data_IF_882438602579
#
_entry.id   IF_882438602579
#
_cell.length_a   1.000
_cell.length_b   1.000
_cell.length_c   1.000
_cell.angle_alpha   90.00
_cell.angle_beta   90.00
_cell.angle_gamma   90.00
#
_symmetry.space_group_name_H-M   'P 1'
#
loop_
_entity.id
_entity.type
_entity.pdbx_description
1 polymer ?
#
# COMPACT_ATOMS: atom_id res chain seq x y z
N UNK A 1 29.65 25.52 83.20
CA UNK A 1 31.12 26.56 83.87
C UNK A 1 31.84 26.99 82.66
N UNK A 2 31.82 27.96 81.54
CA UNK A 2 32.86 28.23 81.62
C UNK A 2 34.35 28.03 80.76
N UNK A 3 34.07 28.53 79.30
CA UNK A 3 35.31 28.76 78.67
C UNK A 3 35.91 27.87 77.50
N UNK A 4 36.40 28.24 76.59
CA UNK A 4 37.51 29.54 76.07
C UNK A 4 37.30 29.83 74.69
N UNK A 5 36.86 31.07 74.58
CA UNK A 5 37.09 31.84 73.56
C UNK A 5 38.29 31.69 72.54
N UNK A 6 38.00 31.86 71.12
CA UNK A 6 38.94 32.99 70.20
C UNK A 6 38.20 33.87 69.58
N UNK A 7 37.86 35.04 69.28
CA UNK A 7 37.83 36.19 68.02
C UNK A 7 39.11 36.33 66.95
N UNK A 8 38.71 37.04 65.96
CA UNK A 8 39.36 37.82 65.20
C UNK A 8 38.51 38.34 64.13
N UNK A 9 37.99 39.95 64.08
CA UNK A 9 37.68 40.35 63.33
C UNK A 9 38.80 40.90 61.87
N UNK A 10 37.89 41.50 60.65
CA UNK A 10 38.78 42.30 59.55
C UNK A 10 38.66 41.68 58.13
N UNK A 11 38.32 42.37 57.02
CA UNK A 11 37.61 43.18 56.70
C UNK A 11 37.08 43.21 54.69
N UNK A 12 36.30 43.61 54.94
CA UNK A 12 35.63 43.36 53.23
C UNK A 12 36.69 44.76 52.61
N UNK A 13 36.99 44.41 51.54
CA UNK A 13 36.73 45.26 50.23
C UNK A 13 37.51 44.39 48.86
N UNK A 14 36.92 44.78 47.52
CA UNK A 14 37.75 44.64 46.34
C UNK A 14 38.22 43.51 45.44
N UNK A 15 37.60 43.57 44.13
CA UNK A 15 37.70 42.46 42.90
C UNK A 15 38.80 43.29 42.27
N UNK A 16 39.53 42.56 41.51
CA UNK A 16 40.04 42.54 40.21
C UNK A 16 40.72 41.19 39.81
N UNK A 17 40.52 40.79 38.46
CA UNK A 17 40.25 39.44 38.04
C UNK A 17 42.12 39.00 37.64
N UNK A 18 42.46 37.88 37.29
CA UNK A 18 43.31 36.95 36.06
C UNK A 18 43.39 35.76 35.87
N UNK A 19 42.45 35.46 35.01
CA UNK A 19 42.84 34.33 34.16
C UNK A 19 43.06 32.83 34.17
N UNK A 20 42.17 32.17 33.63
CA UNK A 20 42.47 30.87 32.82
C UNK A 20 43.02 29.68 33.75
N UNK A 21 42.36 28.31 33.22
CA UNK A 21 42.78 26.76 33.22
C UNK A 21 41.39 26.42 32.64
N UNK A 22 41.92 25.50 31.45
CA UNK A 22 40.01 25.30 30.90
C UNK A 22 39.38 23.72 30.99
N UNK A 23 38.37 23.83 31.62
CA UNK A 23 37.51 22.26 31.45
C UNK A 23 37.03 22.50 30.17
N UNK A 24 37.25 20.98 29.69
CA UNK A 24 36.63 20.29 28.55
C UNK A 24 35.42 20.41 28.27
N UNK A 25 34.53 21.44 27.28
CA UNK A 25 33.55 20.96 27.11
C UNK A 25 32.83 20.01 26.22
N UNK A 26 31.87 19.43 27.25
CA UNK A 26 31.06 17.82 26.61
C UNK A 26 30.13 19.12 25.37
N UNK A 27 30.55 18.96 24.28
CA UNK A 27 29.40 19.44 23.29
C UNK A 27 28.54 18.68 23.30
N UNK A 28 27.29 18.17 24.09
CA UNK A 28 25.82 17.93 23.46
C UNK A 28 25.57 18.94 22.77
N UNK A 29 25.37 19.30 21.21
CA UNK A 29 24.97 19.89 20.39
C UNK A 29 23.21 19.09 20.31
N UNK A 30 22.51 19.68 21.03
CA UNK A 30 21.23 20.10 21.04
C UNK A 30 20.95 20.53 19.65
N UNK A 31 20.50 19.67 18.22
CA UNK A 31 20.64 20.10 16.95
C UNK A 31 18.72 20.68 17.01
N UNK A 32 18.96 21.64 17.34
CA UNK A 32 17.44 22.58 17.76
C UNK A 32 17.14 22.44 15.99
N UNK A 33 15.55 21.93 16.28
CA UNK A 33 14.96 21.90 14.64
C UNK A 33 14.75 23.01 14.08
N UNK A 34 15.63 23.12 12.91
CA UNK A 34 15.64 24.23 12.29
C UNK A 34 14.36 24.06 11.42
N UNK A 35 13.70 25.37 10.76
CA UNK A 35 12.39 25.45 9.94
C UNK A 35 12.54 24.51 8.56
N UNK A 36 13.98 24.57 8.05
CA UNK A 36 14.20 24.41 6.68
C UNK A 36 14.94 23.09 6.24
N UNK A 37 14.52 21.83 7.40
CA UNK A 37 15.26 20.62 6.44
C UNK A 37 14.60 20.22 5.92
N UNK A 38 14.83 20.64 4.16
CA UNK A 38 14.06 19.64 3.34
C UNK A 38 13.76 18.26 3.31
N UNK A 39 12.58 17.94 3.84
CA UNK A 39 11.92 16.29 3.44
C UNK A 39 12.63 16.12 1.87
N UNK A 40 13.85 15.14 1.38
CA UNK A 40 14.12 14.38 1.05
C UNK A 40 13.35 12.81 0.53
N UNK A 41 12.76 12.38 -0.81
CA UNK A 41 12.04 11.07 -0.71
C UNK A 41 13.32 10.24 -1.39
N UNK A 42 13.12 9.06 -0.63
CA UNK A 42 13.70 7.82 -1.30
C UNK A 42 12.70 6.48 -1.51
N UNK A 43 12.98 5.58 -2.75
CA UNK A 43 12.99 4.39 -2.42
C UNK A 43 13.73 3.43 -2.06
N UNK A 44 13.77 2.34 -1.21
CA UNK A 44 14.46 1.25 -0.24
C UNK A 44 14.66 0.37 -1.13
N UNK A 45 15.84 -0.43 -1.04
CA UNK A 45 15.88 -1.43 -1.65
C UNK A 45 15.31 -2.43 -1.15
N UNK A 46 14.67 -3.04 -1.65
CA UNK A 46 13.89 -4.20 -1.55
C UNK A 46 14.36 -5.89 -1.14
N UNK A 47 14.45 -6.41 -0.35
CA UNK A 47 15.26 -8.22 -0.89
C UNK A 47 14.35 -8.55 -0.07
N UNK A 48 14.01 -9.87 -0.39
CA UNK A 48 12.82 -11.01 -0.60
C UNK A 48 13.34 -12.03 0.08
N UNK A 49 13.60 -12.74 1.57
CA UNK A 49 14.03 -13.69 1.58
C UNK A 49 12.78 -14.76 2.10
N UNK A 50 12.05 -14.90 1.13
CA UNK A 50 10.70 -16.09 1.11
C UNK A 50 9.92 -15.83 2.50
N UNK A 51 10.10 -15.12 3.47
CA UNK A 51 8.76 -14.99 4.68
C UNK A 51 8.88 -13.85 4.81
N UNK A 52 9.98 -13.04 5.00
CA UNK A 52 10.13 -11.45 4.98
C UNK A 52 10.96 -10.19 4.23
N UNK A 53 10.47 -9.55 4.26
CA UNK A 53 10.69 -8.17 3.09
C UNK A 53 11.70 -7.20 3.96
N UNK A 54 12.85 -6.98 3.49
CA UNK A 54 13.72 -6.25 4.68
C UNK A 54 14.23 -4.98 3.56
N UNK A 55 13.55 -4.09 3.95
CA UNK A 55 14.05 -2.57 3.30
C UNK A 55 15.34 -1.74 3.84
N UNK A 56 16.45 -1.42 3.31
CA UNK A 56 17.41 -0.76 3.26
C UNK A 56 17.40 0.02 2.48
N UNK A 57 17.86 1.06 3.25
CA UNK A 57 17.96 2.84 2.97
C UNK A 57 19.66 3.40 3.10
N UNK A 58 20.26 3.41 1.72
CA UNK A 58 21.97 3.74 1.96
C UNK A 58 21.66 5.60 2.11
N UNK A 59 22.39 5.94 3.21
CA UNK A 59 22.00 7.18 3.46
C UNK A 59 23.34 7.83 3.22
N UNK A 60 24.08 8.66 2.14
CA UNK A 60 25.24 9.35 2.57
C UNK A 60 25.17 10.59 2.78
N UNK A 61 24.33 11.37 3.29
CA UNK A 61 24.75 13.08 4.23
C UNK A 61 23.26 13.13 5.11
N UNK A 62 23.58 13.71 6.09
CA UNK A 62 22.78 14.36 7.24
C UNK A 62 21.38 15.14 6.69
N UNK A 63 20.26 14.41 7.03
CA UNK A 63 19.44 15.13 6.32
C UNK A 63 17.58 14.32 6.87
N UNK A 64 16.54 14.91 6.30
CA UNK A 64 15.18 14.27 6.59
C UNK A 64 14.78 13.14 5.44
N UNK A 65 14.40 11.94 5.58
CA UNK A 65 14.89 11.26 4.48
C UNK A 65 12.91 10.84 4.39
N UNK A 66 11.86 10.53 3.95
CA UNK A 66 10.38 10.01 4.00
C UNK A 66 10.67 8.54 2.57
N UNK A 67 10.38 6.95 3.41
CA UNK A 67 10.39 6.26 2.45
C UNK A 67 8.93 6.27 1.38
N UNK A 68 9.38 6.48 0.21
CA UNK A 68 8.08 5.98 -0.96
C UNK A 68 7.14 5.03 -0.29
N UNK A 69 7.57 4.07 0.14
CA UNK A 69 7.06 2.77 -0.11
C UNK A 69 5.97 2.78 1.45
N UNK A 70 7.03 2.87 2.43
CA UNK A 70 6.35 2.90 3.76
C UNK A 70 5.56 3.97 4.61
N UNK A 71 6.40 5.17 4.27
CA UNK A 71 6.46 6.61 4.53
C UNK A 71 6.71 6.88 5.85
N UNK A 72 7.66 5.70 6.31
CA UNK A 72 8.53 6.29 7.52
C UNK A 72 9.58 7.70 7.25
N UNK A 73 9.78 7.93 8.25
CA UNK A 73 10.66 9.29 8.31
C UNK A 73 11.49 9.24 9.11
N UNK A 74 12.71 9.39 8.47
CA UNK A 74 13.92 9.11 9.17
C UNK A 74 14.66 10.41 9.31
N UNK A 75 15.34 11.26 10.62
CA UNK A 75 16.11 12.36 10.25
C UNK A 75 18.09 11.61 10.18
N UNK A 76 18.07 11.96 9.96
CA UNK A 76 20.15 10.79 10.02
C UNK A 76 20.87 12.30 10.46
N UNK A 77 21.55 12.24 11.39
CA UNK A 77 22.45 12.83 11.61
C UNK A 77 23.44 12.82 10.95
N UNK A 78 24.22 12.29 10.39
CA UNK A 78 25.59 11.54 9.29
C UNK A 78 24.89 10.55 8.47
N UNK A 79 25.98 10.19 7.62
CA UNK A 79 25.87 8.73 6.91
C UNK A 79 25.55 7.66 7.32
N UNK A 80 24.99 6.20 7.38
CA UNK A 80 24.66 5.42 7.83
C UNK A 80 23.39 4.66 6.87
N UNK A 81 23.47 3.43 7.11
CA UNK A 81 22.52 1.85 6.80
C UNK A 81 21.54 2.21 7.69
N UNK A 82 20.56 2.37 7.32
CA UNK A 82 18.78 1.70 7.58
C UNK A 82 18.52 0.44 6.65
N UNK A 83 18.68 -0.50 7.73
CA UNK A 83 17.60 -1.71 7.64
C UNK A 83 16.35 -1.98 8.44
N UNK A 84 15.36 -1.94 7.38
CA UNK A 84 14.08 -2.50 8.62
C UNK A 84 13.12 -2.97 7.76
N UNK A 85 12.05 -3.86 8.58
CA UNK A 85 11.26 -4.55 8.02
C UNK A 85 9.74 -4.23 8.88
N UNK A 86 8.54 -4.68 8.71
CA UNK A 86 7.77 -4.81 9.25
C UNK A 86 7.55 -5.84 10.22
N UNK A 87 7.04 -5.96 11.36
CA UNK A 87 7.20 -7.74 12.27
C UNK A 87 5.72 -7.62 13.06
N UNK A 88 5.01 -8.80 13.24
CA UNK A 88 3.40 -8.74 13.64
C UNK A 88 3.40 -8.43 15.04
N UNK A 89 2.47 -7.92 15.34
CA UNK A 89 2.40 -7.29 16.82
C UNK A 89 2.46 -8.01 17.88
N UNK A 90 2.72 -8.60 18.83
CA UNK A 90 2.36 -9.33 20.12
C UNK A 90 1.25 -8.76 20.86
N UNK A 91 0.52 -8.84 20.39
CA UNK A 91 -1.39 -8.36 20.93
C UNK A 91 -1.59 -8.81 22.32
N UNK A 92 -1.04 -9.95 23.06
CA UNK A 92 -1.36 -10.67 23.87
C UNK A 92 -0.52 -9.67 25.10
N UNK A 93 0.15 -9.16 24.42
CA UNK A 93 1.65 -8.51 25.75
C UNK A 93 1.05 -6.75 25.19
N UNK A 94 0.16 -6.21 24.80
CA UNK A 94 -0.27 -5.17 24.18
C UNK A 94 -1.51 -5.29 24.99
N UNK A 95 -2.19 -5.90 25.23
CA UNK A 95 -3.57 -5.85 25.94
C UNK A 95 -3.11 -6.00 27.81
N UNK A 96 -1.91 -6.40 28.38
CA UNK A 96 -1.61 -6.26 29.26
C UNK A 96 -1.17 -5.25 29.57
N UNK A 97 -0.87 -4.05 28.57
CA UNK A 97 -0.79 -2.34 29.08
C UNK A 97 -2.12 -2.12 28.53
N UNK A 98 -3.22 -1.99 28.16
CA UNK A 98 -4.68 -1.55 28.23
C UNK A 98 -4.03 -0.55 26.28
N UNK A 99 -3.53 -1.37 25.51
CA UNK A 99 -3.18 -0.93 24.32
C UNK A 99 -4.05 -1.36 23.53
N UNK A 100 -3.72 -1.00 22.22
CA UNK A 100 -4.13 -1.62 20.85
C UNK A 100 -3.05 -1.45 19.53
N UNK A 101 -2.78 -1.99 18.89
CA UNK A 101 -2.27 -1.25 17.78
C UNK A 101 -3.09 -0.04 17.00
N UNK A 102 -2.16 1.02 16.50
CA UNK A 102 -2.45 1.91 15.98
C UNK A 102 -2.27 2.52 14.51
N UNK A 103 -1.40 0.94 13.99
CA UNK A 103 -0.49 0.97 12.80
C UNK A 103 0.69 -0.07 12.71
N UNK A 104 1.93 -0.34 11.96
CA UNK A 104 2.67 -1.02 11.31
C UNK A 104 3.98 -0.72 12.57
N UNK A 105 4.27 -2.40 13.24
CA UNK A 105 5.31 -2.43 13.91
C UNK A 105 6.24 -2.30 12.88
N UNK A 106 7.90 -1.42 12.88
CA UNK A 106 8.73 -1.44 12.35
C UNK A 106 9.75 -1.95 13.23
N UNK A 107 11.08 -3.32 12.67
CA UNK A 107 11.98 -3.79 12.99
C UNK A 107 13.00 -3.09 12.47
N UNK A 108 13.31 -2.20 13.20
CA UNK A 108 14.57 -1.00 12.74
C UNK A 108 15.94 -1.24 13.02
N UNK A 109 17.08 -0.90 12.49
CA UNK A 109 18.51 -1.18 12.50
C UNK A 109 19.44 -0.11 12.07
N UNK A 110 20.22 0.47 12.50
CA UNK A 110 21.21 0.80 11.97
C UNK A 110 22.78 0.89 12.82
N UNK A 111 23.56 0.68 12.22
CA UNK A 111 24.70 -0.21 13.06
C UNK A 111 25.34 1.35 13.44
N UNK A 112 25.32 2.51 12.21
CA UNK A 112 26.06 3.62 12.44
C UNK A 112 25.69 4.38 13.38
N UNK A 113 24.31 4.14 13.88
CA UNK A 113 23.45 5.23 14.98
C UNK A 113 23.58 6.32 14.46
N UNK A 114 22.75 6.73 13.19
CA UNK A 114 22.77 7.72 12.56
C UNK A 114 21.21 8.35 12.40
N UNK A 115 20.43 7.52 12.74
CA UNK A 115 19.14 7.58 12.96
C UNK A 115 19.18 8.61 14.44
N UNK A 116 18.62 9.82 14.68
CA UNK A 116 17.94 10.58 15.98
C UNK A 116 16.67 10.76 15.86
N UNK A 117 16.05 11.06 14.92
CA UNK A 117 14.90 10.94 15.22
C UNK A 117 13.65 10.17 13.84
N UNK A 118 12.89 9.13 14.44
CA UNK A 118 11.82 8.73 13.86
C UNK A 118 10.44 9.68 13.57
N UNK A 119 9.78 9.22 12.49
CA UNK A 119 8.43 9.60 12.24
C UNK A 119 7.53 8.63 11.73
N UNK A 120 6.69 7.91 12.54
CA UNK A 120 6.31 7.03 12.15
C UNK A 120 4.71 7.73 11.43
N UNK A 121 4.18 7.02 10.38
CA UNK A 121 2.69 7.39 9.36
C UNK A 121 1.78 7.06 10.93
N UNK A 122 0.56 7.99 10.79
CA UNK A 122 -0.73 7.33 11.09
C UNK A 122 -1.27 7.63 10.49
N UNK A 123 -3.07 7.34 11.02
CA UNK A 123 -4.32 7.53 10.23
C UNK A 123 -5.51 8.58 10.54
N UNK A 124 -4.62 9.29 12.05
CA UNK A 124 -5.67 9.51 13.04
C UNK A 124 -6.28 10.91 12.16
N UNK A 125 -7.72 11.87 12.49
CA UNK A 125 -7.86 12.92 12.42
C UNK A 125 -7.52 13.53 13.41
N UNK A 126 -6.27 14.37 13.35
CA UNK A 126 -6.00 15.48 14.01
C UNK A 126 -7.26 16.45 14.58
N UNK A 127 -8.14 16.79 13.54
CA UNK A 127 -8.80 17.89 14.13
C UNK A 127 -10.09 17.33 15.12
N UNK A 128 -10.28 16.05 15.01
CA UNK A 128 -10.95 15.65 16.02
C UNK A 128 -10.74 15.10 17.48
N UNK A 129 -9.49 15.03 17.52
CA UNK A 129 -8.64 14.65 18.73
C UNK A 129 -8.04 13.72 19.04
N UNK A 130 -8.55 13.06 17.38
CA UNK A 130 -7.81 11.92 17.27
C UNK A 130 -6.25 11.47 18.06
N UNK A 131 -5.56 12.09 17.44
CA UNK A 131 -3.99 12.43 18.01
C UNK A 131 -3.83 12.24 19.44
N UNK A 132 -4.95 12.57 20.78
CA UNK A 132 -4.70 12.43 22.39
C UNK A 132 -4.62 11.14 22.76
N UNK A 133 -4.27 10.21 22.12
CA UNK A 133 -4.40 8.79 22.70
C UNK A 133 -3.55 7.85 21.61
N UNK A 134 -2.80 8.78 21.22
CA UNK A 134 -1.20 8.20 20.81
C UNK A 134 -0.31 7.97 21.16
N UNK A 135 0.39 6.78 21.49
CA UNK A 135 2.15 6.45 21.55
C UNK A 135 2.95 6.30 20.83
N UNK A 136 4.07 6.08 21.37
CA UNK A 136 4.81 5.11 20.40
C UNK A 136 5.10 3.68 21.23
N UNK A 137 4.86 2.66 21.04
CA UNK A 137 6.00 1.48 21.55
C UNK A 137 7.03 1.26 20.93
N UNK A 138 8.25 1.07 21.95
CA UNK A 138 9.39 0.58 21.44
C UNK A 138 9.61 -0.99 22.22
N UNK A 139 10.02 -1.48 21.73
CA UNK A 139 9.87 -3.16 21.54
C UNK A 139 10.97 -3.56 21.79
N UNK A 140 11.49 -3.97 22.88
CA UNK A 140 12.56 -4.26 22.87
C UNK A 140 12.67 -6.40 23.58
N UNK A 141 13.86 -6.97 23.48
CA UNK A 141 13.92 -8.02 24.00
C UNK A 141 13.40 -8.64 25.51
N UNK A 142 14.19 -7.55 26.23
CA UNK A 142 13.38 -7.55 27.72
C UNK A 142 12.27 -7.06 27.98
N UNK A 143 11.09 -6.41 27.45
CA UNK A 143 9.54 -5.77 27.24
C UNK A 143 9.85 -4.90 25.99
N UNK A 144 8.51 -3.73 26.71
CA UNK A 144 7.82 -3.13 26.12
C UNK A 144 7.79 -1.88 26.57
N UNK A 145 8.48 -0.75 26.39
CA UNK A 145 8.47 0.95 26.45
C UNK A 145 7.46 1.78 25.82
N UNK A 146 6.95 2.68 25.92
CA UNK A 146 5.72 3.40 25.83
C UNK A 146 5.87 4.74 25.78
N UNK A 147 6.20 5.13 24.63
CA UNK A 147 7.13 6.76 24.60
C UNK A 147 5.98 7.85 24.35
N UNK A 148 6.05 8.61 24.91
CA UNK A 148 5.02 9.82 24.65
C UNK A 148 5.61 10.47 23.35
N UNK A 149 5.12 10.79 22.33
CA UNK A 149 5.59 11.74 20.67
C UNK A 149 5.91 13.13 21.34
N UNK A 150 6.49 13.72 20.62
CA UNK A 150 7.19 15.12 20.90
C UNK A 150 6.72 16.06 20.28
N UNK A 151 5.76 15.35 19.31
CA UNK A 151 5.00 16.00 18.07
C UNK A 151 3.98 15.04 17.31
N UNK A 152 2.71 15.68 17.08
CA UNK A 152 2.03 14.72 15.93
C UNK A 152 1.29 15.72 15.19
N UNK A 153 1.84 15.40 14.14
CA UNK A 153 1.03 16.20 12.93
C UNK A 153 0.46 15.84 12.08
N UNK A 154 -0.06 16.18 10.95
CA UNK A 154 -1.67 15.77 10.23
C UNK A 154 -1.28 14.33 9.75
N UNK A 155 0.05 13.76 9.83
CA UNK A 155 0.28 12.28 9.36
C UNK A 155 1.27 11.46 10.04
N UNK A 156 2.29 12.36 10.96
CA UNK A 156 2.86 11.60 11.44
C UNK A 156 3.17 11.92 13.34
N UNK A 157 3.52 10.62 13.48
CA UNK A 157 4.30 10.81 15.61
C UNK A 157 5.50 11.11 15.24
N UNK A 158 6.04 11.61 15.69
CA UNK A 158 7.24 11.99 16.21
C UNK A 158 8.07 11.85 17.55
N UNK A 159 9.11 11.04 17.21
CA UNK A 159 9.30 10.44 18.58
C UNK A 159 11.19 10.62 18.27
N UNK A 160 12.20 11.02 19.31
CA UNK A 160 13.62 10.65 19.40
C UNK A 160 14.21 9.16 19.58
N UNK A 161 14.86 8.59 18.42
CA UNK A 161 15.49 7.35 18.48
C UNK A 161 16.17 7.36 20.25
N UNK A 162 15.89 6.06 20.84
CA UNK A 162 16.67 5.77 22.13
C UNK A 162 17.44 4.71 21.90
N UNK A 163 17.20 3.75 20.45
CA UNK A 163 17.49 2.74 20.39
C UNK A 163 17.59 2.24 19.08
N UNK A 164 17.81 0.62 18.58
CA UNK A 164 17.41 0.11 17.48
C UNK A 164 16.49 -0.88 17.86
N UNK A 165 15.19 -1.16 17.56
CA UNK A 165 14.51 -2.42 17.60
C UNK A 165 13.11 -2.25 17.05
N UNK A 166 12.03 -3.09 17.74
CA UNK A 166 10.67 -2.78 17.31
C UNK A 166 10.07 -1.76 17.20
N UNK A 167 9.79 -0.60 16.04
CA UNK A 167 9.06 0.51 17.03
C UNK A 167 7.43 0.86 15.98
N UNK A 168 6.06 1.18 16.64
CA UNK A 168 4.83 1.21 15.79
C UNK A 168 4.17 2.24 16.84
N UNK A 169 2.98 2.81 16.48
CA UNK A 169 2.22 3.36 17.08
C UNK A 169 1.15 2.48 17.60
N UNK A 170 0.80 3.04 18.89
CA UNK A 170 -0.46 2.07 19.72
C UNK A 170 -1.49 3.45 20.23
N UNK A 171 -2.48 2.84 20.41
CA UNK A 171 -3.59 4.19 21.02
C UNK A 171 -4.17 3.06 22.38
N UNK A 172 -4.65 3.56 22.97
CA UNK A 172 -5.18 3.28 24.30
C UNK A 172 -6.56 2.42 23.98
N UNK A 173 -6.59 1.17 24.80
CA UNK A 173 -7.81 0.29 24.25
C UNK A 173 -9.38 0.51 24.36
N UNK A 174 -9.60 1.50 25.20
CA UNK A 174 -10.67 2.76 25.32
C UNK A 174 -10.94 3.65 24.87
N UNK A 175 -9.90 3.99 23.68
CA UNK A 175 -9.91 5.24 23.06
C UNK A 175 -11.32 5.24 22.09
N UNK A 176 -11.83 6.62 22.12
CA UNK A 176 -13.30 7.02 20.84
C UNK A 176 -12.90 6.21 19.47
N UNK A 177 -13.96 5.81 18.77
CA UNK A 177 -13.92 5.51 17.57
C UNK A 177 -13.79 6.80 17.06
N UNK A 178 -12.72 7.47 17.20
CA UNK A 178 -12.69 8.44 16.39
C UNK A 178 -12.65 8.32 14.31
N UNK A 179 -12.83 9.38 13.47
CA UNK A 179 -12.85 8.88 12.36
C UNK A 179 -11.24 9.13 11.79
N UNK A 180 -10.88 8.06 10.96
CA UNK A 180 -9.25 8.12 10.52
C UNK A 180 -9.65 8.31 8.83
N UNK A 181 -8.65 8.48 8.75
CA UNK A 181 -8.02 8.27 7.25
C UNK A 181 -8.04 7.00 6.61
N UNK A 182 -8.78 6.49 5.94
CA UNK A 182 -9.11 5.02 5.03
C UNK A 182 -8.55 4.89 3.81
N UNK A 183 -8.19 3.64 3.56
CA UNK A 183 -8.16 3.51 2.17
C UNK A 183 -9.18 2.72 1.70
N UNK A 184 -9.49 2.41 0.21
CA UNK A 184 -10.52 1.45 0.02
C UNK A 184 -9.84 0.27 -1.34
N UNK A 185 -9.26 -0.73 -1.09
CA UNK A 185 -8.38 -1.30 -1.77
C UNK A 185 -9.20 -1.99 -2.15
N UNK A 186 -8.91 -2.38 -3.88
CA UNK A 186 -9.13 -3.23 -5.01
C UNK A 186 -8.72 -4.08 -5.42
N UNK A 187 -8.76 -5.53 -5.56
CA UNK A 187 -8.40 -6.97 -5.84
C UNK A 187 -9.61 -7.18 -6.87
N UNK A 188 -8.55 -7.22 -8.13
CA UNK A 188 -9.50 -8.15 -9.34
C UNK A 188 -8.96 -9.69 -9.82
N UNK A 189 -10.51 -10.66 -9.60
CA UNK A 189 -9.64 -11.91 -10.07
C UNK A 189 -10.06 -12.03 -11.52
N UNK A 190 -9.64 -12.19 -12.43
CA UNK A 190 -9.74 -12.09 -13.81
C UNK A 190 -11.11 -13.89 -14.00
N UNK A 191 -11.86 -13.63 -15.00
CA UNK A 191 -12.32 -15.07 -15.27
C UNK A 191 -11.48 -16.18 -15.74
N UNK A 192 -12.08 -17.15 -15.20
CA UNK A 192 -11.18 -18.24 -15.77
C UNK A 192 -11.91 -19.13 -17.30
N UNK A 193 -11.72 -19.25 -17.79
CA UNK A 193 -11.95 -20.07 -19.29
C UNK A 193 -12.14 -21.44 -18.89
N UNK A 194 -13.70 -22.02 -19.01
CA UNK A 194 -15.00 -21.29 -19.20
C UNK A 194 -15.84 -20.85 -18.77
N UNK A 195 -15.47 -20.24 -17.36
CA UNK A 195 -16.59 -19.58 -16.52
C UNK A 195 -16.15 -17.98 -16.77
N UNK A 196 -17.15 -16.90 -17.27
CA UNK A 196 -17.09 -16.04 -17.38
C UNK A 196 -17.63 -15.06 -15.88
N UNK A 197 -17.56 -16.00 -14.79
CA UNK A 197 -17.27 -14.92 -13.39
C UNK A 197 -16.16 -14.60 -13.19
N UNK A 198 -15.87 -13.13 -12.76
CA UNK A 198 -14.79 -12.75 -12.32
C UNK A 198 -14.93 -12.20 -10.55
N UNK A 199 -14.43 -11.91 -10.04
CA UNK A 199 -14.21 -11.45 -8.73
C UNK A 199 -13.90 -10.35 -8.28
N UNK A 200 -14.14 -9.00 -7.61
CA UNK A 200 -14.15 -8.06 -7.35
C UNK A 200 -14.01 -8.11 -6.03
N UNK A 201 -12.60 -8.50 -4.76
CA UNK A 201 -12.61 -8.31 -3.74
C UNK A 201 -12.40 -6.41 -3.02
N UNK A 202 -12.83 -6.59 -2.30
CA UNK A 202 -13.00 -5.17 -1.63
C UNK A 202 -12.68 -4.52 -0.17
N UNK A 203 -11.57 -3.68 0.02
CA UNK A 203 -11.39 -3.85 1.23
C UNK A 203 -10.85 -2.84 1.66
N UNK A 204 -11.51 -2.48 3.01
CA UNK A 204 -11.73 -1.06 3.80
C UNK A 204 -10.28 -1.45 5.16
N UNK A 205 -9.60 -0.51 4.92
CA UNK A 205 -8.19 -0.71 5.86
C UNK A 205 -8.17 0.68 6.41
N UNK A 206 -7.22 1.23 7.55
CA UNK A 206 -6.61 2.31 7.93
C UNK A 206 -5.49 3.02 7.09
N UNK A 207 -5.10 3.95 6.90
CA UNK A 207 -4.26 5.07 5.27
C UNK A 207 -2.88 4.25 5.79
N UNK A 208 -2.76 4.14 7.30
CA UNK A 208 -1.32 3.64 7.60
C UNK A 208 -0.33 2.37 7.73
N UNK A 209 -1.46 1.89 6.46
CA UNK A 209 -1.47 0.47 6.12
C UNK A 209 0.12 0.28 5.27
N UNK A 210 1.02 -0.26 5.11
CA UNK A 210 1.80 -0.59 3.99
C UNK A 210 1.18 -1.51 3.02
N UNK A 211 0.85 -0.92 1.69
CA UNK A 211 0.34 -1.20 0.43
C UNK A 211 0.91 -2.75 0.34
N UNK A 212 1.99 -2.58 -0.08
CA UNK A 212 2.85 -3.54 -0.75
C UNK A 212 3.10 -4.97 0.72
N UNK A 213 2.83 -4.71 1.41
CA UNK A 213 2.57 -6.05 2.59
C UNK A 213 1.23 -6.36 2.19
N UNK A 214 0.33 -5.79 2.38
CA UNK A 214 -1.00 -6.28 1.49
C UNK A 214 -1.23 -6.80 0.59
N UNK A 215 -0.31 -6.56 -0.33
CA UNK A 215 -0.27 -6.99 -2.17
C UNK A 215 0.50 -8.12 -1.80
N UNK A 216 1.69 -8.37 -1.02
CA UNK A 216 2.24 -9.60 -0.84
C UNK A 216 1.09 -10.56 0.06
N UNK A 217 0.96 -10.33 1.23
CA UNK A 217 -0.08 -11.05 2.09
C UNK A 217 -1.10 -11.96 0.87
N UNK A 218 -1.54 -11.22 0.37
CA UNK A 218 -3.59 -10.91 -0.20
C UNK A 218 -2.30 -12.42 -1.83
N UNK A 219 -1.22 -12.07 -2.54
CA UNK A 219 -0.71 -13.15 -3.25
C UNK A 219 -0.28 -14.34 -2.60
N UNK A 220 -0.03 -14.61 -1.74
CA UNK A 220 0.15 -15.44 -1.10
C UNK A 220 -1.21 -16.13 -0.63
N UNK A 221 -2.11 -15.77 0.08
CA UNK A 221 -3.00 -15.91 0.35
C UNK A 221 -4.40 -16.60 -0.57
N UNK A 222 -4.42 -15.76 -1.75
CA UNK A 222 -5.87 -15.46 -2.64
C UNK A 222 -5.33 -16.45 -3.95
N UNK A 223 -3.96 -15.64 -4.28
CA UNK A 223 -3.19 -16.08 -5.20
C UNK A 223 -3.06 -15.29 -6.35
N UNK A 224 -2.62 -15.01 -7.55
CA UNK A 224 -2.88 -13.78 -8.52
C UNK A 224 -3.81 -13.05 -8.51
N UNK A 225 -4.00 -11.94 -8.18
CA UNK A 225 -4.98 -10.71 -8.18
C UNK A 225 -4.45 -9.28 -8.76
N UNK A 226 -5.21 -9.06 -9.36
CA UNK A 226 -4.79 -7.62 -9.99
C UNK A 226 -5.17 -6.14 -8.69
N UNK A 227 -4.47 -5.97 -8.70
CA UNK A 227 -4.25 -4.90 -7.65
C UNK A 227 -4.73 -3.01 -8.43
N UNK A 228 -5.90 -2.77 -8.19
CA UNK A 228 -6.38 -1.65 -8.37
C UNK A 228 -6.27 0.12 -7.97
N UNK A 229 -5.48 0.31 -7.96
CA UNK A 229 -5.30 1.57 -7.00
C UNK A 229 -6.02 2.51 -7.75
N UNK A 230 -5.99 3.15 -6.19
CA UNK A 230 -7.68 3.97 -5.85
C UNK A 230 -7.11 5.29 -4.92
N UNK A 231 -8.04 6.51 -5.01
CA UNK A 231 -7.78 7.35 -4.78
C UNK A 231 -7.44 7.08 -3.38
N UNK A 232 -6.56 7.80 -2.22
CA UNK A 232 -6.58 7.66 -0.82
C UNK A 232 -7.64 8.68 0.07
N UNK A 233 -8.27 9.04 -0.44
CA UNK A 233 -9.72 10.36 0.14
C UNK A 233 -10.65 9.77 0.10
N UNK A 234 -10.35 8.97 1.38
CA UNK A 234 -11.69 8.31 2.45
C UNK A 234 -11.65 8.63 3.51
N UNK A 235 -12.43 8.56 4.35
CA UNK A 235 -12.69 8.77 6.20
C UNK A 235 -13.72 7.91 6.20
N UNK A 236 -13.02 7.06 7.42
CA UNK A 236 -14.34 5.86 7.80
C UNK A 236 -14.42 6.26 9.84
N UNK A 237 -15.35 5.52 10.06
CA UNK A 237 -15.31 5.35 11.73
C UNK A 237 -15.19 4.33 11.90
N UNK A 238 -14.70 3.95 12.55
CA UNK A 238 -14.12 2.18 13.29
C UNK A 238 -15.77 1.80 13.94
N UNK A 239 -15.83 0.62 13.90
CA UNK A 239 -17.20 0.09 13.98
C UNK A 239 -18.44 0.73 13.55
N UNK A 240 -18.37 1.77 12.86
CA UNK A 240 -19.09 2.06 11.79
C UNK A 240 -19.54 1.03 10.63
N UNK A 241 -21.28 0.84 10.29
CA UNK A 241 -21.32 -0.46 9.49
C UNK A 241 -21.38 1.03 8.00
N UNK A 242 -21.34 0.25 6.91
CA UNK A 242 -21.40 0.51 5.66
C UNK A 242 -21.73 -0.41 4.97
N UNK A 243 -22.43 -0.32 3.56
CA UNK A 243 -23.32 -0.83 2.34
C UNK A 243 -22.15 -0.47 1.17
N UNK A 244 -22.02 -1.36 0.22
CA UNK A 244 -21.81 -1.37 -1.21
C UNK A 244 -22.55 -1.06 -2.25
N UNK A 245 -22.65 -0.40 -2.68
CA UNK A 245 -23.54 -0.45 -4.24
C UNK A 245 -22.67 -0.41 -5.31
N UNK A 246 -23.44 -0.81 -6.52
CA UNK A 246 -22.58 -0.97 -7.54
C UNK A 246 -23.64 -0.86 -9.02
N UNK A 247 -22.91 0.17 -9.78
CA UNK A 247 -23.51 0.73 -10.95
C UNK A 247 -23.24 0.02 -12.39
N UNK A 248 -23.65 -0.70 -13.05
CA UNK A 248 -25.52 -0.68 -13.01
C UNK A 248 -25.94 -1.64 -12.10
N UNK A 249 -27.19 -1.48 -11.74
CA UNK A 249 -27.93 -2.58 -10.80
C UNK A 249 -28.44 -3.34 -11.74
N UNK A 250 -28.06 -4.74 -11.63
CA UNK A 250 -27.91 -6.11 -12.51
C UNK A 250 -28.13 -7.23 -11.68
N UNK A 251 -28.94 -7.84 -11.95
CA UNK A 251 -28.97 -9.48 -10.73
C UNK A 251 -27.60 -10.50 -11.27
N UNK A 252 -26.88 -10.36 -12.41
CA UNK A 252 -25.85 -10.94 -12.38
C UNK A 252 -24.70 -10.26 -11.82
N UNK A 253 -24.68 -9.06 -11.00
CA UNK A 253 -23.17 -8.34 -9.98
C UNK A 253 -24.01 -8.71 -8.30
N UNK A 254 -23.45 -9.23 -7.60
CA UNK A 254 -23.98 -9.26 -6.42
C UNK A 254 -22.53 -9.33 -5.52
N UNK A 255 -22.91 -8.28 -4.54
CA UNK A 255 -22.24 -7.97 -3.54
C UNK A 255 -22.71 -8.71 -1.92
N UNK A 256 -21.37 -9.20 -1.40
CA UNK A 256 -21.52 -10.05 -0.44
C UNK A 256 -20.56 -9.98 0.66
N UNK A 257 -20.72 -9.23 2.13
CA UNK A 257 -22.30 -9.34 2.16
C UNK A 257 -23.06 -7.96 1.85
N UNK A 258 -24.11 -7.70 2.59
CA UNK A 258 -24.71 -7.09 1.81
C UNK A 258 -24.28 -5.03 2.66
N UNK A 259 -24.01 -5.87 4.27
CA UNK A 259 -23.45 -4.84 4.93
C UNK A 259 -22.39 -5.52 6.03
N UNK A 260 -21.34 -4.45 6.11
CA UNK A 260 -19.99 -4.69 7.06
C UNK A 260 -19.65 -3.42 7.95
N UNK A 261 -19.07 -3.82 9.19
CA UNK A 261 -18.16 -2.38 9.40
C UNK A 261 -17.29 -2.42 9.46
N UNK A 262 -16.43 -1.46 9.59
CA UNK A 262 -15.10 -0.74 9.63
C UNK A 262 -14.51 -1.12 10.39
N UNK A 263 -13.53 -2.34 10.60
CA UNK A 263 -12.84 -2.57 11.59
C UNK A 263 -11.28 -1.38 11.29
N UNK A 264 -11.00 -0.79 12.24
CA UNK A 264 -9.52 0.00 12.26
C UNK A 264 -8.56 -1.01 12.56
N UNK A 265 -8.69 -2.08 13.10
CA UNK A 265 -8.01 -3.23 13.94
C UNK A 265 -6.68 -4.19 12.78
N UNK A 266 -5.39 -3.74 13.27
CA UNK A 266 -4.65 -4.35 12.14
C UNK A 266 -4.11 -5.31 12.19
N UNK A 267 -4.84 -6.14 11.77
CA UNK A 267 -4.94 -7.60 11.19
C UNK A 267 -3.90 -8.29 10.02
N UNK A 268 -3.10 -9.61 10.57
CA UNK A 268 -1.97 -10.07 9.11
C UNK A 268 -2.51 -10.39 7.80
N UNK A 269 -3.61 -10.80 8.24
CA UNK A 269 -4.25 -11.59 7.32
C UNK A 269 -5.33 -10.50 5.96
N UNK A 270 -5.56 -9.77 6.74
CA UNK A 270 -6.24 -8.60 5.09
C UNK A 270 -7.23 -9.31 4.30
N UNK A 271 -8.19 -9.27 5.33
CA UNK A 271 -9.89 -9.93 4.30
C UNK A 271 -10.04 -8.97 3.88
N UNK A 272 -10.96 -9.91 2.95
CA UNK A 272 -12.11 -8.94 2.11
C UNK A 272 -13.04 -8.25 2.84
N UNK A 273 -13.34 -7.57 2.88
CA UNK A 273 -14.74 -6.39 3.55
C UNK A 273 -15.71 -7.08 2.67
N UNK A 274 -15.95 -6.50 1.46
CA UNK A 274 -17.21 -7.09 0.59
C UNK A 274 -16.28 -7.82 -1.04
N UNK A 275 -16.92 -8.89 -0.79
CA UNK A 275 -17.25 -9.59 -2.21
C UNK A 275 -18.21 -9.14 -3.49
N UNK A 276 -17.83 -8.46 -4.35
CA UNK A 276 -18.45 -8.55 -5.31
C UNK A 276 -18.14 -9.49 -6.94
N UNK A 277 -19.40 -10.21 -6.69
CA UNK A 277 -18.80 -11.41 -7.57
C UNK A 277 -19.92 -10.42 -9.09
N UNK A 278 -19.08 -10.91 -10.43
CA UNK A 278 -19.54 -10.40 -11.57
C UNK A 278 -19.92 -11.47 -12.38
N UNK A 279 -21.15 -11.92 -12.98
CA UNK A 279 -21.58 -13.14 -13.42
C UNK A 279 -21.45 -12.94 -14.85
N UNK A 280 -20.98 -12.02 -15.45
CA UNK A 280 -20.78 -12.00 -16.80
C UNK A 280 -19.39 -10.70 -16.95
N UNK A 281 -18.88 -10.39 -17.95
CA UNK A 281 -17.61 -9.84 -18.13
C UNK A 281 -18.38 -8.48 -18.35
N UNK A 282 -18.11 -7.18 -17.85
CA UNK A 282 -18.71 -6.14 -17.47
C UNK A 282 -16.93 -4.91 -17.53
N UNK A 283 -17.27 -3.66 -18.71
CA UNK A 283 -16.49 -3.04 -18.76
C UNK A 283 -16.05 -2.37 -17.66
N UNK A 284 -16.83 -1.60 -17.20
CA UNK A 284 -17.56 -0.32 -16.36
C UNK A 284 -18.31 -0.86 -15.13
N UNK A 285 -17.95 -0.50 -14.44
CA UNK A 285 -18.27 -0.74 -12.67
C UNK A 285 -18.29 0.31 -11.89
N UNK A 286 -19.59 1.13 -11.39
CA UNK A 286 -19.04 1.96 -10.25
C UNK A 286 -19.38 1.19 -8.91
N UNK A 287 -18.62 1.78 -8.32
CA UNK A 287 -18.31 1.09 -6.93
C UNK A 287 -19.13 2.49 -5.97
N UNK A 288 -19.86 2.50 -5.54
CA UNK A 288 -20.54 3.54 -4.04
C UNK A 288 -20.56 2.74 -2.38
N UNK A 289 -19.22 3.37 -1.34
CA UNK A 289 -19.85 2.60 -0.59
C UNK A 289 -20.37 4.41 0.41
N UNK A 290 -21.20 3.33 1.23
CA UNK A 290 -22.10 4.51 1.42
C UNK A 290 -21.88 4.06 3.38
N UNK A 291 -22.26 4.97 4.16
CA UNK A 291 -22.65 4.48 5.54
C UNK A 291 -24.23 4.66 5.69
N UNK A 292 -24.28 3.79 6.55
CA UNK A 292 -25.62 2.63 6.41
C UNK A 292 -26.77 3.76 7.09
N UNK A 293 -26.11 4.25 7.96
CA UNK A 293 -27.18 5.01 9.04
C UNK A 293 -27.28 6.66 8.49
N UNK A 294 -26.63 6.94 7.98
CA UNK A 294 -27.12 8.44 7.08
C UNK A 294 -27.43 8.36 5.86
N UNK A 295 -27.25 7.12 5.01
CA UNK A 295 -27.19 6.95 3.61
C UNK A 295 -26.33 7.97 3.06
N UNK A 296 -24.93 8.15 3.52
CA UNK A 296 -23.92 9.21 2.44
C UNK A 296 -23.13 8.40 1.93
N UNK A 297 -22.91 9.03 0.87
CA UNK A 297 -21.54 8.16 -0.11
C UNK A 297 -20.50 9.11 0.55
N UNK A 298 -19.10 7.86 1.33
CA UNK A 298 -18.21 8.75 1.79
C UNK A 298 -16.81 8.22 0.55
N UNK A 299 -17.97 6.98 -0.49
CA UNK A 299 -16.82 7.30 -1.53
C UNK A 299 -17.09 6.84 -2.49
N UNK A 300 -16.70 6.95 -3.76
CA UNK A 300 -17.23 6.26 -5.10
C UNK A 300 -16.17 6.12 -5.87
N UNK A 301 -15.69 5.37 -6.49
CA UNK A 301 -15.40 5.17 -7.85
C UNK A 301 -15.77 4.23 -9.40
N UNK A 302 -15.92 4.92 -10.41
CA UNK A 302 -15.76 4.35 -11.51
C UNK A 302 -14.43 3.21 -12.22
N UNK A 303 -14.71 2.37 -11.98
CA UNK A 303 -13.81 1.24 -12.70
C UNK A 303 -13.92 0.57 -13.98
N UNK A 304 -13.05 1.28 -14.59
CA UNK A 304 -12.74 -0.06 -16.05
C UNK A 304 -11.76 -1.25 -15.97
N UNK A 305 -12.87 -2.16 -15.72
CA UNK A 305 -12.30 -3.28 -14.91
C UNK A 305 -11.36 -4.16 -16.51
N UNK A 306 -11.71 -3.60 -17.88
CA UNK A 306 -10.43 -3.96 -18.62
C UNK A 306 -9.75 -2.91 -18.77
N UNK A 307 -9.14 -1.67 -18.36
CA UNK A 307 -8.12 -0.70 -18.49
C UNK A 307 -7.07 -1.41 -18.46
N UNK A 308 -6.21 -1.41 -19.04
CA UNK A 308 -4.50 -1.82 -18.97
C UNK A 308 -3.98 -1.09 -17.94
N UNK A 309 -3.55 -1.74 -16.59
CA UNK A 309 -2.34 -1.05 -15.97
C UNK A 309 -1.11 -1.49 -16.82
N UNK A 310 -0.65 -0.63 -16.22
CA UNK A 310 0.94 -0.60 -16.54
C UNK A 310 1.77 -1.16 -17.04
N UNK A 311 1.84 -2.42 -16.02
CA UNK A 311 2.12 -3.78 -15.87
C UNK A 311 1.83 -4.97 -17.07
N UNK A 312 0.52 -4.79 -17.56
CA UNK A 312 0.33 -5.45 -19.02
C UNK A 312 1.70 -4.90 -20.04
N UNK A 313 1.96 -3.73 -20.00
CA UNK A 313 2.62 -3.33 -21.11
C UNK A 313 4.13 -4.46 -21.11
N UNK A 314 4.70 -4.61 -19.90
CA UNK A 314 5.59 -5.45 -19.47
C UNK A 314 6.17 -6.96 -19.81
N UNK A 315 4.89 -7.49 -19.64
CA UNK A 315 5.18 -9.05 -20.41
C UNK A 315 5.08 -9.11 -21.60
N UNK A 316 5.75 -10.25 -21.91
CA UNK A 316 5.76 -11.03 -23.82
C UNK A 316 4.14 -10.54 -24.60
N UNK A 317 4.07 -10.68 -25.69
CA UNK A 317 3.29 -10.23 -26.82
C UNK A 317 2.09 -12.05 -26.25
N UNK A 318 2.62 -12.86 -26.15
CA UNK A 318 2.40 -14.03 -25.65
C UNK A 318 1.64 -14.12 -24.24
N UNK A 319 2.11 -13.91 -23.45
CA UNK A 319 1.39 -13.53 -22.26
C UNK A 319 0.02 -12.67 -22.04
N UNK A 320 0.54 -11.48 -23.13
CA UNK A 320 -0.74 -10.35 -22.63
C UNK A 320 -2.00 -10.89 -23.79
N UNK A 321 -1.57 -11.50 -24.66
CA UNK A 321 -2.69 -12.71 -25.01
C UNK A 321 -3.39 -13.52 -24.79
N UNK A 322 -2.74 -14.38 -23.92
CA UNK A 322 -2.93 -15.34 -22.42
C UNK A 322 -4.34 -14.34 -21.50
N UNK A 323 -3.70 -13.72 -21.29
CA UNK A 323 -4.38 -12.83 -20.01
C UNK A 323 -5.66 -11.90 -20.79
N UNK A 324 -5.59 -11.69 -21.92
CA UNK A 324 -7.31 -10.84 -22.41
C UNK A 324 -7.58 -12.08 -23.49
N UNK A 325 -7.47 -13.41 -23.10
CA UNK A 325 -7.95 -14.42 -23.84
C UNK A 325 -9.39 -14.36 -23.84
N UNK A 326 -9.82 -14.62 -22.37
CA UNK A 326 -11.50 -14.46 -22.70
C UNK A 326 -12.08 -13.55 -22.81
N UNK A 327 -11.79 -12.16 -22.59
CA UNK A 327 -12.30 -10.89 -23.44
C UNK A 327 -12.23 -11.31 -24.90
N UNK A 328 -11.36 -10.94 -25.28
CA UNK A 328 -11.32 -11.68 -26.86
C UNK A 328 -12.46 -12.19 -27.39
N UNK A 329 -12.21 -13.24 -27.05
CA UNK A 329 -13.22 -14.57 -27.30
C UNK A 329 -14.28 -14.13 -26.90
N UNK A 330 -15.10 -13.33 -26.00
CA UNK A 330 -16.11 -12.69 -25.98
C UNK A 330 -16.39 -11.36 -26.72
N UNK A 331 -15.80 -10.25 -26.29
CA UNK A 331 -15.66 -9.11 -27.41
C UNK A 331 -15.56 -8.86 -28.90
N UNK A 332 -15.08 -9.76 -28.91
CA UNK A 332 -14.08 -9.31 -30.71
C UNK A 332 -15.74 -9.80 -31.69
N UNK A 333 -16.31 -8.71 -32.55
CA UNK A 333 -17.34 -8.76 -33.52
C UNK A 333 -16.96 -9.86 -34.41
N UNK A 334 -18.22 -10.86 -35.19
CA UNK A 334 -17.62 -11.31 -35.87
C UNK A 334 -16.90 -10.43 -37.66
N UNK A 335 -16.99 -9.06 -37.93
CA UNK A 335 -16.48 -8.38 -38.89
C UNK A 335 -15.50 -8.52 -38.38
N UNK A 336 -14.99 -7.92 -36.99
CA UNK A 336 -13.72 -7.56 -36.85
C UNK A 336 -12.74 -8.87 -36.72
N UNK A 337 -12.99 -10.15 -36.33
CA UNK A 337 -12.61 -11.16 -36.47
C UNK A 337 -12.14 -12.02 -37.46
N UNK A 338 -13.08 -11.75 -39.06
CA UNK A 338 -13.24 -12.38 -40.36
C UNK A 338 -11.86 -11.42 -40.62
N UNK A 339 -11.83 -10.16 -40.53
CA UNK A 339 -11.04 -8.75 -41.11
C UNK A 339 -9.07 -9.48 -40.44
N UNK A 340 -9.72 -10.01 -38.74
CA UNK A 340 -8.25 -10.29 -38.41
C UNK A 340 -7.71 -11.79 -39.04
N UNK A 341 -8.10 -12.37 -39.06
CA UNK A 341 -7.93 -13.78 -39.62
C UNK A 341 -7.34 -13.42 -41.18
N UNK A 342 -8.21 -12.62 -42.38
CA UNK A 342 -7.58 -12.27 -43.40
C UNK A 342 -6.32 -12.05 -43.30
N UNK A 343 -5.80 -10.72 -42.40
CA UNK A 343 -4.63 -10.05 -41.82
C UNK A 343 -3.56 -11.00 -41.58
N UNK A 344 -4.01 -12.11 -40.85
CA UNK A 344 -3.40 -12.66 -40.14
C UNK A 344 -2.54 -13.94 -41.20
N UNK A 345 -3.38 -13.91 -42.01
CA UNK A 345 -3.01 -14.67 -43.65
C UNK A 345 -2.16 -14.29 -44.60
N UNK A 346 -2.27 -13.14 -44.70
CA UNK A 346 -1.53 -12.07 -45.10
C UNK A 346 -0.44 -12.19 -45.16
N UNK A 347 -0.15 -12.18 -43.82
CA UNK A 347 1.26 -11.63 -43.30
C UNK A 347 1.63 -12.88 -42.81
N UNK A 348 0.59 -14.49 -43.76
CA UNK A 348 1.48 -15.44 -43.06
C UNK A 348 1.92 -16.05 -41.59
N UNK A 349 1.14 -15.38 -40.51
CA UNK A 349 1.28 -15.59 -39.10
C UNK A 349 0.39 -17.05 -38.87
N UNK A 350 -0.60 -16.87 -39.89
CA UNK A 350 -1.60 -18.07 -39.99
C UNK A 350 -1.27 -18.23 -41.46
N UNK A 351 -1.75 -20.04 -41.59
CA UNK A 351 -1.63 -21.20 -42.91
C UNK A 351 -3.02 -21.17 -43.25
N UNK A 352 -3.15 -21.38 -44.93
CA UNK A 352 -4.39 -21.62 -45.38
C UNK A 352 -4.88 -22.38 -44.52
N UNK A 353 -4.38 -23.84 -44.03
CA UNK A 353 -4.91 -24.64 -43.36
C UNK A 353 -5.06 -24.39 -41.82
N UNK A 354 -4.86 -23.41 -41.13
CA UNK A 354 -5.56 -22.69 -40.06
C UNK A 354 -6.50 -21.98 -39.79
N UNK A 355 -6.66 -21.45 -40.96
CA UNK A 355 -7.74 -20.36 -41.72
C UNK A 355 -8.74 -21.42 -41.98
N UNK A 356 -8.72 -22.25 -42.62
CA UNK A 356 -9.99 -23.09 -43.17
C UNK A 356 -10.54 -23.96 -41.92
N UNK A 357 -9.45 -24.55 -41.03
CA UNK A 357 -9.83 -25.12 -39.92
C UNK A 357 -10.33 -23.90 -38.59
N UNK A 358 -10.00 -22.43 -39.24
CA UNK A 358 -10.84 -21.44 -38.13
C UNK A 358 -12.17 -21.90 -39.00
N UNK A 359 -12.27 -21.05 -39.75
CA UNK A 359 -13.53 -20.72 -40.74
C UNK A 359 -14.81 -22.27 -40.71
N UNK A 360 -14.32 -23.67 -40.34
CA UNK A 360 -15.02 -24.53 -40.00
C UNK A 360 -16.11 -24.60 -38.95
N UNK A 361 -15.50 -23.57 -38.00
CA UNK A 361 -15.88 -23.20 -36.54
C UNK A 361 -17.62 -22.75 -37.09
N UNK A 362 -18.74 -23.35 -36.01
CA UNK A 362 -19.78 -22.53 -36.26
C UNK A 362 -20.02 -21.50 -35.45
N UNK A 363 -19.43 -21.63 -34.22
CA UNK A 363 -19.76 -20.40 -33.50
C UNK A 363 -18.66 -19.73 -33.01
N UNK A 364 -18.63 -18.38 -33.11
CA UNK A 364 -18.53 -17.31 -33.16
C UNK A 364 -16.87 -17.08 -32.20
N UNK A 365 -17.07 -17.49 -30.95
CA UNK A 365 -16.28 -17.89 -29.40
C UNK A 365 -15.73 -18.70 -30.12
N UNK A 366 -15.99 -20.49 -29.87
CA UNK A 366 -14.97 -21.19 -30.85
C UNK A 366 -13.98 -20.46 -32.02
N UNK A 367 -14.21 -20.43 -33.01
CA UNK A 367 -13.80 -19.81 -34.09
C UNK A 367 -12.54 -18.71 -33.29
N UNK A 368 -12.89 -17.67 -32.13
CA UNK A 368 -11.79 -16.42 -32.19
C UNK A 368 -10.61 -17.34 -31.20
N UNK A 369 -11.70 -18.13 -30.01
CA UNK A 369 -10.59 -19.15 -29.18
C UNK A 369 -9.34 -20.04 -30.01
N UNK A 370 -10.18 -20.24 -31.12
CA UNK A 370 -9.25 -21.06 -31.93
C UNK A 370 -7.74 -20.14 -32.57
N UNK A 371 -8.39 -18.99 -33.06
CA UNK A 371 -7.70 -18.37 -33.34
C UNK A 371 -6.49 -17.63 -32.71
N UNK A 372 -6.99 -16.75 -31.43
CA UNK A 372 -5.60 -16.67 -30.44
C UNK A 372 -5.11 -17.92 -29.77
N UNK A 373 -5.79 -19.16 -29.93
CA UNK A 373 -4.60 -19.89 -28.88
C UNK A 373 -4.08 -20.62 -30.82
N UNK A 374 -4.20 -20.68 -31.69
CA UNK A 374 -3.17 -21.09 -32.87
C UNK A 374 -2.20 -19.55 -32.75
N UNK A 375 -2.13 -18.79 -33.12
CA UNK A 375 -1.71 -17.40 -33.19
C UNK A 375 -0.60 -17.76 -31.63
N UNK A 376 -1.07 -17.74 -30.46
CA UNK A 376 -0.24 -17.47 -29.30
C UNK A 376 0.80 -18.92 -28.95
N UNK A 377 0.32 -19.97 -29.60
CA UNK A 377 1.16 -20.76 -29.96
C UNK A 377 2.57 -21.23 -30.55
N UNK A 378 2.58 -19.85 -31.26
CA UNK A 378 3.84 -19.29 -32.81
C UNK A 378 4.40 -18.34 -31.51
N UNK A 379 4.69 -18.31 -30.24
CA UNK A 379 4.94 -17.28 -29.83
C UNK A 379 4.99 -15.77 -29.75
N UNK A 380 5.82 -15.26 -29.15
CA UNK A 380 5.88 -13.30 -29.26
C UNK A 380 5.80 -12.48 -30.53
N UNK A 381 6.72 -12.99 -31.56
CA UNK A 381 6.61 -12.75 -33.01
C UNK A 381 5.06 -12.48 -33.40
N UNK A 382 4.56 -14.00 -33.54
CA UNK A 382 3.28 -13.78 -33.76
C UNK A 382 1.67 -13.31 -33.17
N UNK A 383 2.81 -13.09 -32.16
CA UNK A 383 1.35 -12.62 -31.11
C UNK A 383 1.48 -11.29 -31.11
N UNK A 384 2.65 -10.37 -31.34
CA UNK A 384 2.68 -9.17 -31.62
C UNK A 384 2.01 -8.77 -33.18
N UNK A 385 1.94 -9.56 -34.13
CA UNK A 385 1.14 -9.10 -35.02
C UNK A 385 -0.10 -8.78 -35.15
N UNK A 386 -0.52 -9.83 -34.56
CA UNK A 386 -1.81 -10.08 -33.96
C UNK A 386 -2.54 -9.26 -33.22
N UNK A 387 -1.68 -8.35 -32.27
CA UNK A 387 -1.70 -7.36 -31.90
C UNK A 387 -2.54 -5.79 -32.21
N UNK A 388 -0.71 -5.99 -33.42
CA UNK A 388 -0.92 -4.73 -34.40
C UNK A 388 -2.41 -5.15 -35.05
N UNK A 389 -2.52 -6.04 -35.55
CA UNK A 389 -3.57 -5.90 -36.43
C UNK A 389 -5.20 -5.74 -35.90
N UNK A 390 -5.23 -6.13 -34.76
CA UNK A 390 -6.43 -5.93 -33.64
C UNK A 390 -6.64 -4.51 -33.59
N UNK A 391 -5.45 -4.05 -32.97
CA UNK A 391 -5.24 -2.09 -32.92
C UNK A 391 -5.98 -1.51 -34.32
N UNK A 392 -4.89 -2.12 -35.47
CA UNK A 392 -5.69 -1.41 -36.86
C UNK A 392 -7.47 -1.54 -36.93
N UNK A 393 -7.80 -2.33 -36.70
CA UNK A 393 -9.14 -2.57 -36.56
C UNK A 393 -10.38 -2.07 -36.10
N UNK A 394 -10.15 -1.93 -34.62
CA UNK A 394 -10.56 -1.87 -33.72
C UNK A 394 -9.82 -1.23 -32.66
N UNK A 395 -8.84 -0.12 -32.62
CA UNK A 395 -8.53 0.50 -31.80
C UNK A 395 -8.99 0.58 -30.09
N UNK A 396 -10.06 0.88 -29.87
CA UNK A 396 -10.81 0.77 -29.13
C UNK A 396 -11.15 -0.73 -28.43
N UNK A 397 -11.45 -1.62 -29.22
CA UNK A 397 -11.27 -2.72 -28.64
C UNK A 397 -10.23 -3.02 -27.99
N UNK A 398 -9.47 -3.38 -29.04
CA UNK A 398 -7.51 -3.33 -28.60
C UNK A 398 -6.88 -2.48 -27.19
N UNK A 399 -7.08 -0.94 -27.28
CA UNK A 399 -7.11 -0.63 -25.75
C UNK A 399 -8.54 -1.22 -24.71
N UNK A 400 -9.36 -1.93 -24.49
CA UNK A 400 -10.26 -2.25 -24.09
C UNK A 400 -9.58 -3.63 -23.63
N UNK A 401 -9.12 -4.62 -24.51
CA UNK A 401 -7.98 -5.72 -24.13
C UNK A 401 -6.99 -5.05 -23.47
N UNK A 402 -6.57 -3.89 -23.47
CA UNK A 402 -4.83 -3.69 -23.25
C UNK A 402 -3.81 -3.84 -23.69
N UNK A 403 -3.75 -3.93 -24.98
CA UNK A 403 -3.16 -4.53 -25.84
C UNK A 403 -2.58 -3.46 -26.55
N UNK A 404 -2.99 -2.49 -26.39
CA UNK A 404 -2.13 -0.69 -27.22
C UNK A 404 -0.80 -0.43 -26.71
#
# INVERSE_FOLDING_TARGET
>A
MMSSNRARDFPCLSMVSLSKIPRAKNNFTQVNSSPDMLLNEFTPVITDDFDDENYTFQCSCPGLYQCSVTGLVFLMKAEGDVLYRTVPWNRRLLAQHHKKPAGPLFDIKCQQQSVCQLRLPHCELISTGGGQFLQVAHVKEEGIEFITPHKITESHVVINLTGFSGYGIVSDKDSPPDPVQALVLLFYKLPVDPDPRSILSVLLLPRNIVIRDVQRTRRKLNGDERYIDTSPHCKLHPKQVYTLSTVPEDDLIKVEPNEADFDDEYYDSYFTTFLVSLGRILTDVNLSLKDESSSTCVWERKLCLFSPTVGTLNHPPSERLLNTRSCFVEGISEPNLSSLIDKLLEKKVITDAEKEAADAKQDKREKARFVIDTVRSKLDAASSEFINFLRELDKIFCGHLGLN
#
